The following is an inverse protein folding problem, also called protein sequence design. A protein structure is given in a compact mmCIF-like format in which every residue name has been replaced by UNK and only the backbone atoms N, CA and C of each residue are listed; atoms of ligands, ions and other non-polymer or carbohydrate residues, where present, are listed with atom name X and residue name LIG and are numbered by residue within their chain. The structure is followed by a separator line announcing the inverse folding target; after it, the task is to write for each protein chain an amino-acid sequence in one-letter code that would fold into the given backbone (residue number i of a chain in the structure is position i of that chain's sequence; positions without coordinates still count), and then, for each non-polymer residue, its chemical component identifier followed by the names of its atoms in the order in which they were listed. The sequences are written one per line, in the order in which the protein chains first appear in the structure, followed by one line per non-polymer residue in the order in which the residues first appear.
data_IF_718501321771
#
_entry.id   IF_718501321771
#
_cell.length_a   1.000
_cell.length_b   1.000
_cell.length_c   1.000
_cell.angle_alpha   90.00
_cell.angle_beta   90.00
_cell.angle_gamma   90.00
#
_symmetry.space_group_name_H-M   'P 1'
#
loop_
_entity.id
_entity.type
_entity.pdbx_description
1 polymer ?
#
# COMPACT_ATOMS: atom_id res chain seq x y z
N UNK A 1 -13.88 -3.77 -24.72
CA UNK A 1 -14.60 -5.29 -24.59
C UNK A 1 -15.02 -5.49 -26.45
N UNK A 2 -15.16 -6.62 -26.39
CA UNK A 2 -14.97 -7.01 -27.87
C UNK A 2 -16.39 -7.66 -28.73
N UNK A 3 -17.01 -7.03 -29.27
CA UNK A 3 -18.10 -8.24 -30.01
C UNK A 3 -17.85 -9.04 -30.63
N UNK A 4 -18.44 -10.30 -30.65
CA UNK A 4 -18.29 -11.38 -31.13
C UNK A 4 -19.66 -12.26 -31.37
N UNK A 5 -19.40 -13.23 -32.85
CA UNK A 5 -20.20 -14.09 -32.96
C UNK A 5 -20.09 -15.78 -33.43
N UNK A 6 -20.46 -16.77 -32.58
CA UNK A 6 -19.57 -17.93 -32.80
C UNK A 6 -20.20 -18.44 -33.91
N UNK A 7 -21.54 -17.97 -34.42
CA UNK A 7 -21.97 -18.46 -35.38
C UNK A 7 -21.63 -18.41 -37.13
N UNK A 8 -21.18 -17.08 -36.94
CA UNK A 8 -20.61 -16.34 -38.15
C UNK A 8 -18.91 -16.39 -37.82
N UNK A 9 -18.41 -17.32 -36.88
CA UNK A 9 -16.86 -16.81 -36.62
C UNK A 9 -16.29 -15.51 -36.51
N UNK A 10 -17.06 -14.33 -36.09
CA UNK A 10 -16.87 -12.87 -36.12
C UNK A 10 -15.84 -13.00 -34.96
N UNK A 11 -15.33 -12.07 -34.56
CA UNK A 11 -14.38 -11.69 -33.77
C UNK A 11 -13.79 -12.71 -32.90
N UNK A 12 -13.35 -13.75 -33.37
CA UNK A 12 -12.19 -14.79 -32.67
C UNK A 12 -11.27 -14.39 -32.79
N UNK A 13 -10.60 -13.45 -34.04
CA UNK A 13 -8.86 -13.84 -34.07
C UNK A 13 -8.64 -12.22 -32.97
N UNK A 14 -9.46 -10.89 -32.86
CA UNK A 14 -9.26 -9.93 -31.94
C UNK A 14 -9.29 -10.68 -30.55
N UNK A 15 -10.35 -11.96 -30.06
CA UNK A 15 -10.60 -12.43 -29.25
C UNK A 15 -9.25 -13.02 -28.62
N UNK A 16 -8.72 -13.65 -29.44
CA UNK A 16 -7.54 -14.74 -29.00
C UNK A 16 -6.42 -13.56 -29.01
N UNK A 17 -6.18 -12.59 -29.56
CA UNK A 17 -5.09 -11.49 -29.68
C UNK A 17 -5.19 -10.95 -28.18
N UNK A 18 -6.53 -10.30 -27.76
CA UNK A 18 -6.64 -9.74 -26.32
C UNK A 18 -6.49 -11.04 -25.40
N UNK A 19 -6.57 -12.08 -25.33
CA UNK A 19 -6.27 -12.72 -24.33
C UNK A 19 -4.52 -13.33 -24.48
N UNK A 20 -4.13 -13.69 -25.50
CA UNK A 20 -2.56 -13.70 -25.48
C UNK A 20 -1.99 -11.93 -24.56
N UNK A 21 -2.44 -11.38 -24.99
CA UNK A 21 -2.41 -9.75 -24.53
C UNK A 21 -2.17 -9.56 -22.89
N UNK A 22 -3.27 -10.05 -22.02
CA UNK A 22 -3.83 -10.00 -21.06
C UNK A 22 -2.77 -11.37 -20.27
N UNK A 23 -2.96 -12.27 -20.94
CA UNK A 23 -1.90 -13.07 -20.27
C UNK A 23 -0.01 -12.98 -20.26
N UNK A 24 0.34 -12.34 -21.15
CA UNK A 24 1.53 -11.74 -21.66
C UNK A 24 1.75 -10.66 -20.12
N UNK A 25 0.70 -9.93 -20.26
CA UNK A 25 0.39 -8.42 -19.01
C UNK A 25 0.26 -9.57 -17.31
N UNK A 26 0.02 -10.47 -16.70
CA UNK A 26 -0.43 -11.23 -15.89
C UNK A 26 0.84 -12.18 -15.82
N UNK A 27 1.57 -12.51 -16.67
CA UNK A 27 3.20 -13.12 -16.38
C UNK A 27 3.93 -12.40 -16.36
N UNK A 28 4.32 -11.16 -16.57
CA UNK A 28 5.18 -9.99 -16.94
C UNK A 28 5.72 -9.80 -15.40
N UNK A 29 6.88 -9.83 -15.29
CA UNK A 29 7.82 -9.48 -14.07
C UNK A 29 8.44 -7.84 -14.15
N UNK A 30 7.74 -7.38 -12.92
CA UNK A 30 7.95 -5.36 -13.04
C UNK A 30 9.33 -5.03 -12.02
N UNK A 31 9.93 -4.71 -12.74
CA UNK A 31 11.43 -4.51 -12.05
C UNK A 31 11.32 -3.47 -10.60
N UNK A 32 11.84 -4.18 -9.47
CA UNK A 32 11.98 -3.48 -8.48
C UNK A 32 12.42 -2.11 -7.87
N UNK A 33 13.15 -1.33 -9.03
CA UNK A 33 13.47 -0.27 -9.08
C UNK A 33 12.82 1.04 -9.54
N UNK A 34 12.47 0.42 -10.81
CA UNK A 34 11.26 1.11 -11.42
C UNK A 34 9.81 1.19 -10.32
N UNK A 35 9.57 0.20 -9.63
CA UNK A 35 8.38 -0.17 -9.00
C UNK A 35 8.34 0.91 -7.96
N UNK A 36 9.52 0.58 -7.13
CA UNK A 36 9.68 1.75 -6.30
C UNK A 36 9.76 3.37 -6.27
N UNK A 37 10.50 3.38 -7.89
CA UNK A 37 10.32 4.99 -8.25
C UNK A 37 9.27 5.33 -8.13
N UNK A 38 8.05 4.78 -8.99
CA UNK A 38 6.70 4.67 -9.39
C UNK A 38 5.99 5.20 -8.04
N UNK A 39 6.21 4.62 -6.85
CA UNK A 39 5.84 4.49 -5.53
C UNK A 39 6.42 5.95 -5.31
N UNK A 40 6.82 5.86 -5.09
CA UNK A 40 7.36 7.59 -4.66
C UNK A 40 7.01 8.89 -5.13
N UNK A 41 7.13 8.44 -6.38
CA UNK A 41 6.23 9.71 -7.44
C UNK A 41 4.68 9.66 -6.78
N UNK A 42 4.19 8.75 -7.06
CA UNK A 42 2.51 8.93 -6.77
C UNK A 42 2.79 9.14 -4.93
N UNK A 43 3.41 8.82 -4.18
CA UNK A 43 3.25 9.10 -2.43
C UNK A 43 3.47 10.62 -2.70
N UNK A 44 4.72 11.54 -3.14
CA UNK A 44 4.50 12.97 -3.57
C UNK A 44 3.75 13.64 -4.38
N UNK A 45 3.27 13.03 -5.17
CA UNK A 45 1.24 13.71 -6.42
C UNK A 45 0.70 13.68 -4.57
N UNK A 46 0.43 12.69 -4.10
CA UNK A 46 -0.68 12.36 -3.23
C UNK A 46 -0.51 11.24 -2.43
N UNK A 47 -0.78 12.09 -1.10
CA UNK A 47 -0.51 11.66 0.28
C UNK A 47 -1.05 10.69 0.88
N UNK A 48 -1.28 9.52 1.64
CA UNK A 48 -2.14 8.99 2.05
C UNK A 48 -2.66 9.70 3.29
N UNK A 49 -4.28 9.53 4.03
CA UNK A 49 -5.15 10.49 4.59
C UNK A 49 -4.13 10.33 5.94
N UNK A 50 -4.34 11.24 6.88
CA UNK A 50 -3.02 11.04 8.25
C UNK A 50 -4.54 10.25 9.18
N UNK A 51 -3.99 9.08 9.98
CA UNK A 51 -4.97 8.53 11.00
C UNK A 51 -4.00 8.23 12.15
N UNK A 52 -4.93 9.16 13.20
CA UNK A 52 -4.33 9.56 14.75
C UNK A 52 -2.95 10.60 14.83
N UNK A 53 -3.12 11.78 13.53
CA UNK A 53 -1.84 11.83 13.79
C UNK A 53 -0.92 12.11 12.83
N UNK A 54 -0.90 10.90 12.23
CA UNK A 54 0.68 10.81 11.73
C UNK A 54 -0.08 9.76 10.15
N UNK A 55 0.63 9.92 9.13
CA UNK A 55 0.19 9.38 7.97
C UNK A 55 1.23 8.32 7.77
N UNK A 56 0.71 7.07 6.71
CA UNK A 56 1.72 6.21 6.52
C UNK A 56 2.91 6.36 5.80
N UNK A 57 3.83 6.14 6.09
CA UNK A 57 5.41 6.26 5.22
C UNK A 57 5.82 4.51 4.18
N UNK A 58 5.25 5.12 3.01
CA UNK A 58 5.50 3.64 1.77
C UNK A 58 7.26 3.92 1.91
N UNK A 59 7.60 2.71 1.78
CA UNK A 59 9.16 3.11 1.71
C UNK A 59 9.89 2.67 0.37
N UNK A 60 9.47 1.67 0.34
CA UNK A 60 9.35 0.57 -1.12
C UNK A 60 8.91 -0.28 -1.55
N UNK A 61 8.65 -0.95 -2.79
CA UNK A 61 7.78 -1.96 -3.59
C UNK A 61 8.82 -2.97 -3.93
N UNK A 62 8.25 -4.19 -3.95
CA UNK A 62 8.78 -5.50 -4.67
C UNK A 62 7.27 -6.30 -5.73
N UNK A 63 8.03 -6.62 -6.55
CA UNK A 63 7.44 -7.93 -7.08
C UNK A 63 7.41 -9.28 -6.42
N UNK A 64 5.44 -9.61 -6.00
CA UNK A 64 4.61 -10.34 -4.86
C UNK A 64 4.35 -11.63 -5.91
N UNK A 65 4.83 -11.73 -6.80
CA UNK A 65 3.85 -12.98 -7.52
C UNK A 65 3.34 -12.53 -9.25
N UNK A 66 3.43 -13.38 -9.65
CA UNK A 66 2.60 -13.60 -11.17
C UNK A 66 1.00 -14.23 -10.95
N UNK A 67 0.36 -13.34 -11.92
CA UNK A 67 -1.33 -13.87 -12.43
C UNK A 67 -2.07 -14.56 -10.85
N UNK A 68 -2.68 -13.15 -10.48
CA UNK A 68 -2.48 -12.14 -11.35
C UNK A 68 -0.93 -11.20 -10.71
N UNK A 69 -0.63 -10.02 -11.47
CA UNK A 69 0.67 -9.12 -10.84
C UNK A 69 -0.03 -8.46 -9.61
N UNK A 70 0.77 -9.23 -8.58
CA UNK A 70 1.06 -8.49 -7.35
C UNK A 70 2.07 -7.44 -6.93
N UNK A 71 1.89 -6.36 -6.48
CA UNK A 71 2.70 -5.51 -5.57
C UNK A 71 2.65 -5.78 -4.49
N UNK A 72 4.03 -6.09 -3.39
CA UNK A 72 4.02 -5.42 -2.59
C UNK A 72 4.64 -4.41 -1.78
N UNK A 73 3.83 -3.37 -1.18
CA UNK A 73 4.61 -2.55 -0.95
C UNK A 73 4.64 -2.46 0.54
N UNK A 74 6.32 -2.23 1.06
CA UNK A 74 6.60 -1.91 2.22
C UNK A 74 6.53 -0.41 2.85
N UNK A 75 6.07 -0.56 4.25
CA UNK A 75 6.14 1.12 4.94
C UNK A 75 6.10 0.21 6.54
N UNK A 76 5.73 1.62 7.46
CA UNK A 76 5.46 1.96 8.60
C UNK A 76 3.76 2.14 8.77
N UNK A 77 3.09 1.53 9.15
CA UNK A 77 1.48 1.67 9.34
C UNK A 77 0.58 1.65 8.02
N UNK A 78 1.21 0.79 7.79
CA UNK A 78 0.45 0.27 6.38
C UNK A 78 -0.52 0.13 6.62
N UNK A 79 -1.12 -0.28 7.69
CA UNK A 79 -2.40 -1.18 8.29
C UNK A 79 -3.40 0.22 8.61
N UNK A 80 -2.92 0.93 8.12
CA UNK A 80 -4.23 1.96 9.03
C UNK A 80 -4.55 2.87 6.61
N UNK A 81 -3.37 2.50 6.14
CA UNK A 81 -4.19 2.75 4.62
C UNK A 81 -5.39 2.43 4.21
N UNK A 82 -6.13 3.07 3.85
CA UNK A 82 -7.38 3.22 3.69
C UNK A 82 -7.63 2.68 1.81
N UNK A 83 -9.01 1.84 1.74
CA UNK A 83 -8.70 1.32 0.42
C UNK A 83 -8.85 1.82 -1.01
N UNK A 84 -9.30 3.61 -0.50
CA UNK A 84 -9.20 3.86 -1.66
C UNK A 84 -8.17 4.81 -2.25
N UNK A 85 -6.53 4.58 -1.01
CA UNK A 85 -5.72 4.54 -1.57
C UNK A 85 -4.88 3.82 -1.85
N UNK A 86 -4.60 2.30 -1.77
CA UNK A 86 -5.33 1.39 -2.22
C UNK A 86 -5.36 1.56 -4.28
N UNK A 87 -6.41 1.54 -3.97
CA UNK A 87 -7.45 1.94 -5.21
C UNK A 87 -6.54 2.99 -6.20
N UNK A 88 -6.08 3.72 -5.81
CA UNK A 88 -5.15 5.05 -6.13
C UNK A 88 -3.78 4.62 -6.73
N UNK A 89 -3.15 4.06 -5.85
CA UNK A 89 -1.46 3.34 -6.26
C UNK A 89 -2.18 2.29 -7.56
N UNK A 90 -2.79 1.47 -7.19
CA UNK A 90 -3.35 0.64 -8.43
C UNK A 90 -3.37 0.69 -9.40
N UNK A 91 -4.46 2.23 -9.87
CA UNK A 91 -4.55 2.74 -11.40
C UNK A 91 -3.12 3.45 -11.59
N UNK A 92 -2.16 3.91 -10.35
CA UNK A 92 -1.36 4.47 -10.87
C UNK A 92 -0.31 3.58 -11.81
N UNK A 93 0.19 2.56 -10.80
CA UNK A 93 0.28 1.60 -11.69
C UNK A 93 -0.22 1.24 -12.64
N UNK A 94 -1.14 0.62 -13.04
CA UNK A 94 -1.76 0.07 -14.23
C UNK A 94 -1.51 0.53 -15.16
N UNK A 95 -1.43 2.44 -15.10
CA UNK A 95 -1.15 3.59 -15.71
C UNK A 95 0.39 3.30 -16.70
N UNK A 96 1.68 3.53 -15.41
CA UNK A 96 2.51 3.29 -15.73
C UNK A 96 3.16 2.04 -16.87
N UNK A 97 2.17 1.36 -16.25
CA UNK A 97 2.90 0.07 -16.57
C UNK A 97 2.22 -0.90 -17.98
N UNK A 98 1.08 0.14 -18.35
CA UNK A 98 0.07 -0.51 -19.44
C UNK A 98 -0.60 -1.55 -19.31
N UNK A 99 -0.34 -1.73 -18.08
CA UNK A 99 -1.20 -3.14 -17.80
C UNK A 99 -2.66 -3.02 -18.51
N UNK A 100 -2.86 -4.08 -19.55
CA UNK A 100 -4.32 -4.53 -19.24
C UNK A 100 -4.65 -5.67 -20.01
N UNK A 101 -6.30 -5.85 -19.32
CA UNK A 101 -6.58 -6.99 -19.22
C UNK A 101 -6.53 -8.10 -18.25
N UNK A 102 -5.64 -7.60 -17.08
CA UNK A 102 -5.58 -8.53 -15.80
C UNK A 102 -5.60 -7.78 -14.68
N UNK A 103 -5.61 -7.61 -13.66
CA UNK A 103 -6.40 -6.87 -12.46
C UNK A 103 -4.74 -7.24 -11.65
N UNK A 104 -4.05 -5.40 -11.58
CA UNK A 104 -3.13 -5.38 -10.12
C UNK A 104 -3.35 -5.30 -8.73
N UNK A 105 -2.70 -6.75 -8.26
CA UNK A 105 -3.33 -6.42 -6.42
C UNK A 105 -1.77 -5.96 -6.06
N UNK A 106 -1.92 -4.56 -5.09
CA UNK A 106 -1.66 -3.92 -3.76
C UNK A 106 -1.72 -4.91 -2.71
N UNK A 107 -0.62 -5.25 -2.32
CA UNK A 107 -0.90 -5.92 -0.91
C UNK A 107 0.33 -4.75 0.03
N UNK A 108 -0.05 -4.09 1.46
CA UNK A 108 1.09 -3.84 1.92
C UNK A 108 1.38 -4.43 3.32
N UNK A 109 2.68 -4.60 3.45
CA UNK A 109 3.71 -5.40 4.76
C UNK A 109 4.47 -4.32 5.46
N UNK A 110 3.51 -4.22 7.17
CA UNK A 110 4.25 -3.20 7.88
C UNK A 110 5.01 -4.13 8.26
N UNK A 111 6.57 -3.89 9.01
CA UNK A 111 7.22 -4.52 9.38
C UNK A 111 6.84 -4.61 11.39
N UNK A 112 7.59 -6.11 11.83
CA UNK A 112 6.92 -6.20 13.12
C UNK A 112 7.65 -5.19 14.12
N UNK A 113 7.66 -4.63 15.41
CA UNK A 113 7.87 -3.85 16.06
C UNK A 113 8.19 -4.70 17.23
N UNK A 114 9.95 -4.92 17.11
CA UNK A 114 10.18 -5.92 18.20
C UNK A 114 10.34 -5.45 19.93
N UNK A 115 9.70 -4.08 19.96
CA UNK A 115 10.05 -3.64 21.20
C UNK A 115 8.37 -3.57 21.64
N UNK A 116 7.14 -3.57 20.60
CA UNK A 116 5.73 -3.31 21.00
C UNK A 116 5.31 -4.45 22.51
N UNK A 117 6.04 -5.53 23.29
CA UNK A 117 5.62 -6.21 23.89
C UNK A 117 6.79 -5.29 25.34
N UNK A 118 7.90 -4.98 25.12
CA UNK A 118 8.72 -3.99 25.72
C UNK A 118 8.02 -2.75 26.76
N UNK A 119 7.54 -3.10 27.74
CA UNK A 119 7.52 -1.90 28.43
C UNK A 119 8.24 -1.16 29.04
N UNK A 120 8.57 -0.09 29.07
CA UNK A 120 9.66 0.60 29.95
C UNK A 120 9.25 1.06 31.12
N UNK A 121 10.40 0.22 31.51
CA UNK A 121 9.93 0.03 33.36
C UNK A 121 10.43 1.79 34.01
N UNK A 122 9.84 2.62 34.21
CA UNK A 122 9.76 3.94 34.11
C UNK A 122 10.65 3.94 36.06
N UNK A 123 11.77 3.77 36.07
CA UNK A 123 13.05 4.30 37.17
C UNK A 123 12.14 5.14 38.14
N UNK A 124 12.57 4.78 39.63
CA UNK A 124 11.98 5.51 40.56
C UNK A 124 12.07 6.70 40.50
N UNK A 125 13.08 7.95 40.39
CA UNK A 125 12.88 9.00 39.94
C UNK A 125 12.24 9.56 38.63
N UNK A 126 11.81 9.02 37.60
CA UNK A 126 10.47 9.14 36.88
C UNK A 126 9.01 9.33 37.47
N UNK A 127 9.01 7.89 38.37
CA UNK A 127 7.92 7.80 39.15
C UNK A 127 7.80 8.79 39.82
N UNK A 128 8.76 9.12 40.30
CA UNK A 128 8.86 10.61 41.58
C UNK A 128 8.03 11.75 40.82
N UNK A 129 9.04 12.22 39.70
CA UNK A 129 8.54 13.26 38.69
C UNK A 129 7.53 12.78 38.06
N UNK A 130 6.95 11.88 37.74
CA UNK A 130 5.47 12.12 36.95
C UNK A 130 4.46 11.84 38.25
N UNK A 131 4.38 11.38 39.41
CA UNK A 131 3.95 11.69 40.56
C UNK A 131 3.58 13.31 40.84
N UNK A 132 4.91 14.29 41.21
CA UNK A 132 5.02 15.68 41.36
C UNK A 132 3.88 16.21 39.99
N UNK A 133 4.20 15.97 38.67
CA UNK A 133 3.75 16.60 38.24
C UNK A 133 1.80 16.22 37.65
N UNK A 134 1.65 15.34 38.38
CA UNK A 134 0.12 14.93 37.84
C UNK A 134 -0.47 15.69 39.36
N UNK A 135 -0.18 16.02 40.41
CA UNK A 135 -0.14 16.73 41.57
C UNK A 135 -0.70 18.58 41.62
N UNK A 136 0.52 18.34 40.75
CA UNK A 136 0.49 20.16 40.21
C UNK A 136 -0.29 20.65 38.74
N UNK A 137 -0.65 19.57 37.97
CA UNK A 137 -1.73 20.23 37.00
C UNK A 137 -3.34 19.65 37.74
N UNK A 138 -3.58 18.56 38.78
CA UNK A 138 -4.93 18.80 39.41
C UNK A 138 -5.12 19.70 40.45
N UNK A 139 -4.23 20.72 41.20
CA UNK A 139 -4.52 21.69 41.83
C UNK A 139 -4.79 22.74 40.62
N UNK A 140 -4.33 22.99 39.59
CA UNK A 140 -4.44 24.27 38.77
C UNK A 140 -5.92 23.77 37.87
N UNK A 141 -6.72 22.42 37.75
CA UNK A 141 -7.64 22.55 37.46
C UNK A 141 -8.99 22.07 38.12
N UNK A 142 -8.38 22.86 39.90
CA UNK A 142 -9.77 22.78 40.36
C UNK A 142 -10.32 24.42 40.83
N UNK A 143 -9.55 25.07 40.24
CA UNK A 143 -9.58 26.49 39.99
C UNK A 143 -10.57 26.71 38.93
#
# INVERSE_FOLDING_TARGET
VIRLSALHGSGIEPLMKAVLESWRNAMRELPTSELTRVLKKAYESHQPPMVRGRSAKLNYAHFGGKCPPRIIVHGNRTDTVPDEYRRYLENTFVRHFKIKGTPLLIHFRSGKNPFKDRKNVLTDRQKAKRRRLKKFTKRGSRR
#
